data_IF_500282470516
#
_entry.id   IF_500282470516
#
_cell.length_a   1.000
_cell.length_b   1.000
_cell.length_c   1.000
_cell.angle_alpha   90.00
_cell.angle_beta   90.00
_cell.angle_gamma   90.00
#
_symmetry.space_group_name_H-M   'P 1'
#
loop_
_entity.id
_entity.type
_entity.pdbx_description
1 polymer ?
#
# COMPACT_ATOMS: atom_id res chain seq x y z
N UNK A 1 -20.37 9.59 -49.35
CA UNK A 1 -19.42 9.48 -48.34
C UNK A 1 -19.90 9.69 -47.30
N UNK A 2 -20.84 9.19 -46.39
CA UNK A 2 -20.55 9.15 -44.62
C UNK A 2 -19.56 7.77 -44.64
N UNK A 3 -20.25 6.71 -45.14
CA UNK A 3 -19.76 5.21 -45.08
C UNK A 3 -18.46 5.03 -44.70
N UNK A 4 -17.49 5.56 -45.73
CA UNK A 4 -15.93 5.53 -45.82
C UNK A 4 -15.22 6.13 -44.68
N UNK A 5 -15.88 6.98 -43.89
CA UNK A 5 -15.25 8.10 -42.79
C UNK A 5 -15.46 7.03 -41.60
N UNK A 6 -16.79 6.52 -41.97
CA UNK A 6 -17.22 5.63 -40.23
C UNK A 6 -16.24 4.14 -40.04
N UNK A 7 -16.26 3.58 -41.48
CA UNK A 7 -15.25 2.56 -41.55
C UNK A 7 -13.49 2.86 -41.34
N UNK A 8 -13.22 3.99 -41.42
CA UNK A 8 -11.83 4.29 -41.18
C UNK A 8 -11.59 4.90 -40.04
N UNK A 9 -12.60 5.34 -38.73
CA UNK A 9 -12.90 5.37 -37.77
C UNK A 9 -12.77 3.90 -36.91
N UNK A 10 -13.90 3.58 -36.99
CA UNK A 10 -13.53 1.72 -37.10
C UNK A 10 -11.99 1.14 -37.15
N UNK A 11 -11.70 0.95 -38.02
CA UNK A 11 -10.43 0.49 -38.34
C UNK A 11 -9.10 1.43 -37.51
N UNK A 12 -9.28 2.45 -36.99
CA UNK A 12 -8.30 3.47 -36.52
C UNK A 12 -8.35 2.72 -35.38
N UNK A 13 -9.43 2.69 -34.47
CA UNK A 13 -10.13 2.15 -32.99
C UNK A 13 -9.36 0.80 -32.67
N UNK A 14 -9.56 -0.28 -33.86
CA UNK A 14 -8.95 -1.71 -33.72
C UNK A 14 -7.40 -1.65 -33.74
N UNK A 15 -7.22 -0.82 -34.30
CA UNK A 15 -5.46 -0.22 -34.61
C UNK A 15 -4.98 0.23 -32.95
N UNK A 16 -5.68 0.61 -32.71
CA UNK A 16 -5.51 1.43 -31.43
C UNK A 16 -5.84 0.51 -29.87
N UNK A 17 -6.59 -0.36 -29.96
CA UNK A 17 -6.82 -1.31 -28.99
C UNK A 17 -5.80 -2.54 -29.37
N UNK A 18 -5.40 -2.49 -30.18
CA UNK A 18 -4.50 -3.92 -30.94
C UNK A 18 -2.73 -3.39 -30.21
N UNK A 19 -2.75 -2.08 -30.73
CA UNK A 19 -1.25 -1.16 -29.38
C UNK A 19 -0.90 -1.41 -28.85
N UNK A 20 -2.13 -0.75 -27.69
CA UNK A 20 -2.25 -1.11 -26.40
C UNK A 20 -2.03 -2.40 -25.97
N UNK A 21 -2.65 -3.45 -26.40
CA UNK A 21 -2.57 -4.76 -26.34
C UNK A 21 -0.63 -5.37 -26.24
N UNK A 22 -0.20 -4.82 -27.36
CA UNK A 22 0.84 -5.39 -27.91
C UNK A 22 1.91 -4.31 -26.83
N UNK A 23 2.03 -2.88 -26.34
CA UNK A 23 2.70 -2.57 -25.90
C UNK A 23 2.77 -3.66 -24.38
N UNK A 24 1.26 -3.50 -23.96
CA UNK A 24 1.77 -4.12 -22.52
C UNK A 24 2.41 -5.38 -22.71
N UNK A 25 2.15 -6.40 -23.87
CA UNK A 25 3.29 -7.98 -23.83
C UNK A 25 4.74 -7.74 -24.15
N UNK A 26 5.10 -6.18 -24.47
CA UNK A 26 6.73 -6.21 -24.95
C UNK A 26 6.80 -4.84 -23.69
N UNK A 27 6.75 -3.65 -23.12
CA UNK A 27 7.10 -3.81 -22.36
C UNK A 27 6.88 -4.26 -21.29
N UNK A 28 8.03 -4.84 -20.81
CA UNK A 28 7.75 -5.40 -19.64
C UNK A 28 7.77 -4.71 -18.69
N UNK A 29 6.48 -4.60 -17.47
CA UNK A 29 6.18 -3.67 -16.58
C UNK A 29 7.20 -4.42 -15.62
N UNK A 30 8.05 -3.64 -15.60
CA UNK A 30 8.75 -3.77 -14.25
C UNK A 30 10.45 -4.37 -14.70
N UNK A 31 11.53 -3.76 -14.60
CA UNK A 31 12.68 -4.84 -14.28
C UNK A 31 12.63 -6.19 -13.15
N UNK A 32 12.79 -6.95 -14.30
CA UNK A 32 12.62 -8.08 -13.00
C UNK A 32 13.87 -8.05 -11.77
N UNK A 33 12.80 -7.46 -10.76
CA UNK A 33 13.25 -7.19 -9.70
C UNK A 33 14.27 -8.44 -9.31
N UNK A 34 15.25 -7.83 -9.13
CA UNK A 34 16.41 -9.04 -8.78
C UNK A 34 16.00 -9.59 -7.29
N UNK A 35 15.46 -10.39 -6.78
CA UNK A 35 14.85 -10.92 -5.05
C UNK A 35 15.81 -11.41 -5.09
N UNK A 36 16.98 -10.64 -4.60
CA UNK A 36 17.74 -11.61 -3.12
C UNK A 36 17.20 -11.96 -2.06
N UNK A 37 17.23 -13.49 -2.02
CA UNK A 37 16.36 -14.11 -1.21
C UNK A 37 16.91 -13.56 0.14
N UNK A 38 16.54 -13.45 1.13
CA UNK A 38 16.84 -13.12 2.79
C UNK A 38 17.94 -14.43 3.30
N UNK A 39 18.90 -13.54 3.37
CA UNK A 39 20.10 -14.65 3.83
C UNK A 39 19.65 -15.27 5.40
N UNK A 40 20.80 -15.97 5.97
CA UNK A 40 21.09 -17.12 7.25
C UNK A 40 20.64 -15.91 8.23
N UNK A 41 20.93 -14.64 7.78
CA UNK A 41 20.66 -13.63 9.03
C UNK A 41 18.90 -13.43 9.35
N UNK A 42 18.62 -13.49 8.44
CA UNK A 42 17.09 -13.27 8.46
C UNK A 42 16.48 -14.78 8.69
N UNK A 43 16.63 -15.23 8.59
CA UNK A 43 16.30 -17.18 9.07
C UNK A 43 16.18 -16.97 10.54
N UNK A 44 17.95 -16.88 11.11
CA UNK A 44 17.78 -16.55 12.65
C UNK A 44 16.98 -15.45 13.17
N UNK A 45 16.76 -14.52 13.26
CA UNK A 45 15.91 -13.22 13.37
C UNK A 45 14.58 -13.86 13.23
N UNK A 46 13.87 -14.50 12.33
CA UNK A 46 12.53 -15.20 12.19
C UNK A 46 12.31 -16.47 12.76
N UNK A 47 13.66 -17.27 13.51
CA UNK A 47 13.88 -18.54 13.98
C UNK A 47 12.37 -19.00 14.74
N UNK A 48 11.39 -19.63 14.52
CA UNK A 48 10.30 -20.25 14.96
C UNK A 48 9.23 -19.16 15.12
N UNK A 49 9.24 -18.27 13.71
CA UNK A 49 8.34 -17.31 14.03
C UNK A 49 7.83 -17.48 12.05
N UNK A 50 6.35 -17.67 11.77
CA UNK A 50 5.76 -17.70 10.46
C UNK A 50 5.68 -16.18 10.09
N UNK A 51 6.66 -14.98 9.91
CA UNK A 51 7.00 -14.10 9.29
C UNK A 51 7.13 -13.91 7.62
N UNK A 52 6.85 -12.55 7.61
CA UNK A 52 7.16 -11.90 5.91
C UNK A 52 7.72 -11.19 6.48
N UNK A 53 9.00 -10.82 5.15
CA UNK A 53 9.79 -9.03 5.37
C UNK A 53 10.00 -8.31 4.32
N UNK A 54 10.03 -7.74 3.59
CA UNK A 54 9.75 -6.94 2.47
C UNK A 54 10.92 -5.32 3.19
N UNK A 55 12.06 -5.57 1.98
CA UNK A 55 12.68 -4.08 2.16
C UNK A 55 12.76 -3.59 0.77
N UNK A 56 12.55 -2.21 0.10
CA UNK A 56 12.84 -1.58 -0.70
C UNK A 56 14.27 -0.78 -0.99
N UNK A 57 15.01 -1.45 -1.80
CA UNK A 57 16.02 -0.61 -2.04
C UNK A 57 16.04 0.61 -3.21
N UNK A 58 15.49 2.12 -2.95
CA UNK A 58 14.75 2.69 -3.70
C UNK A 58 16.09 3.54 -4.91
N UNK A 59 16.83 3.54 -4.29
CA UNK A 59 18.61 3.67 -5.62
C UNK A 59 18.49 2.70 -6.34
N UNK A 60 18.09 1.43 -6.11
CA UNK A 60 18.60 0.26 -6.77
C UNK A 60 17.13 -0.21 -7.47
N UNK A 61 16.05 0.37 -7.35
CA UNK A 61 14.60 0.13 -7.44
C UNK A 61 14.63 -1.71 -7.29
N UNK A 62 15.11 -2.50 -6.01
CA UNK A 62 15.00 -3.76 -6.15
C UNK A 62 14.06 -4.03 -4.74
N UNK A 63 13.53 -5.33 -4.64
CA UNK A 63 12.88 -5.74 -3.17
C UNK A 63 14.29 -6.47 -2.81
N UNK A 64 14.27 -6.69 -1.45
CA UNK A 64 15.02 -7.86 -0.62
C UNK A 64 13.50 -8.67 0.38
N UNK A 65 13.46 -9.80 -0.06
CA UNK A 65 12.35 -10.49 0.69
C UNK A 65 12.67 -11.40 1.42
N UNK A 66 11.80 -12.01 2.56
CA UNK A 66 11.76 -13.30 3.37
C UNK A 66 10.47 -13.71 3.47
N UNK A 67 10.35 -14.98 3.26
CA UNK A 67 9.01 -15.76 2.63
C UNK A 67 8.43 -14.93 1.60
N UNK A 68 9.03 -14.86 0.36
CA UNK A 68 8.24 -14.02 -1.10
C UNK A 68 6.58 -14.31 -1.10
N UNK A 69 6.28 -15.75 -0.64
CA UNK A 69 5.03 -16.31 -0.71
C UNK A 69 4.03 -15.45 0.27
N UNK A 70 4.29 -15.18 1.66
CA UNK A 70 3.41 -14.99 2.78
C UNK A 70 3.65 -13.32 2.66
N UNK A 71 4.76 -12.74 1.48
CA UNK A 71 4.52 -11.34 0.85
C UNK A 71 3.68 -10.99 0.61
N UNK A 72 3.10 -11.94 -0.61
CA UNK A 72 1.93 -11.55 -1.49
C UNK A 72 0.52 -11.90 -0.85
N UNK A 73 0.69 -12.23 0.00
CA UNK A 73 -0.64 -12.90 1.06
C UNK A 73 -1.54 -11.38 2.15
N UNK A 74 -2.61 -11.07 1.80
CA UNK A 74 -3.43 -10.03 1.86
C UNK A 74 -3.90 -10.12 3.72
N UNK A 75 -3.68 -9.25 4.71
CA UNK A 75 -3.93 -9.49 5.48
C UNK A 75 -4.68 -8.39 6.00
N UNK A 76 -5.36 -8.27 7.53
CA UNK A 76 -6.53 -6.76 8.17
C UNK A 76 -4.87 -6.32 8.58
N UNK A 77 -5.15 -4.82 8.00
CA UNK A 77 -4.58 -4.20 8.31
C UNK A 77 -4.07 -3.26 9.72
N UNK A 78 -5.74 -3.78 10.50
CA UNK A 78 -5.12 -3.09 11.81
C UNK A 78 -5.23 -1.86 12.02
N UNK A 79 -4.08 -0.99 12.84
CA UNK A 79 -3.52 -0.10 13.31
C UNK A 79 -3.07 0.44 12.27
N UNK A 80 -2.39 -0.60 11.65
CA UNK A 80 -1.31 0.52 9.97
C UNK A 80 -2.21 1.18 9.25
N UNK A 81 -3.86 1.04 9.00
CA UNK A 81 -5.00 1.46 8.43
C UNK A 81 -4.87 3.05 8.79
N UNK A 82 -4.46 3.45 9.98
CA UNK A 82 -4.35 4.74 10.01
C UNK A 82 -3.31 5.50 9.53
N UNK A 83 -2.54 5.06 8.51
CA UNK A 83 -1.35 6.07 7.72
C UNK A 83 -2.25 6.46 6.70
N UNK A 84 -3.33 5.60 5.55
CA UNK A 84 -4.13 6.36 4.61
C UNK A 84 -5.69 7.03 5.19
N UNK A 85 -5.42 6.52 6.68
CA UNK A 85 -7.02 6.91 6.79
C UNK A 85 -6.74 8.47 7.33
N UNK A 86 -5.16 9.14 7.63
CA UNK A 86 -4.93 9.78 8.08
C UNK A 86 -4.68 11.27 6.96
N UNK A 87 -3.99 10.45 5.78
CA UNK A 87 -3.97 10.81 4.54
C UNK A 87 -5.20 11.29 3.64
N UNK A 88 -6.37 10.61 4.07
CA UNK A 88 -7.64 10.54 3.50
C UNK A 88 -8.24 11.96 4.54
N UNK A 89 -8.00 11.78 5.64
CA UNK A 89 -8.92 13.07 6.52
C UNK A 89 -8.49 14.07 6.19
N UNK A 90 -6.50 14.00 5.49
CA UNK A 90 -5.87 15.60 5.28
C UNK A 90 -7.01 16.24 3.97
N UNK A 91 -6.69 15.09 2.93
CA UNK A 91 -7.14 15.62 1.79
C UNK A 91 -8.62 15.71 1.54
N UNK A 92 -9.23 15.37 2.46
CA UNK A 92 -11.14 15.81 2.62
C UNK A 92 -11.40 16.80 3.60
N UNK A 93 -9.99 17.10 4.00
CA UNK A 93 -10.35 18.51 5.55
C UNK A 93 -10.80 18.09 6.44
N UNK A 94 -11.15 16.91 6.85
CA UNK A 94 -11.32 15.99 7.94
C UNK A 94 -10.23 16.94 9.24
N UNK A 95 -9.29 17.15 8.83
CA UNK A 95 -8.50 17.20 9.72
C UNK A 95 -6.99 18.59 8.82
N UNK A 96 -6.63 19.47 9.91
CA UNK A 96 -6.19 20.71 8.81
C UNK A 96 -4.82 20.52 8.74
N UNK A 97 -3.89 19.99 9.60
CA UNK A 97 -2.50 19.37 9.20
C UNK A 97 -2.21 18.21 10.48
N UNK A 98 -1.01 17.80 10.71
CA UNK A 98 -0.52 16.63 11.69
C UNK A 98 -0.79 17.20 13.43
N UNK A 99 -1.27 18.44 13.32
CA UNK A 99 -0.88 18.84 14.66
C UNK A 99 -2.62 18.86 15.18
N UNK A 100 -3.68 18.00 15.00
CA UNK A 100 -5.05 18.09 15.62
C UNK A 100 -5.01 17.05 16.91
N UNK A 101 -5.18 18.23 17.90
CA UNK A 101 -5.84 17.58 19.06
C UNK A 101 -7.17 16.65 18.83
N UNK A 102 -7.05 15.82 19.19
CA UNK A 102 -8.63 14.65 18.93
C UNK A 102 -8.65 14.72 20.63
N UNK A 103 -9.42 15.60 21.38
CA UNK A 103 -9.63 15.38 22.53
C UNK A 103 -10.72 14.06 22.90
N UNK A 104 -9.47 13.48 24.39
CA UNK A 104 -10.93 12.38 24.63
C UNK A 104 -11.54 12.58 25.30
N UNK A 105 -12.91 11.87 24.80
CA UNK A 105 -14.13 12.06 25.11
C UNK A 105 -14.54 10.78 25.98
N UNK A 106 -13.74 11.40 27.51
CA UNK A 106 -14.22 10.09 28.51
C UNK A 106 -15.85 9.96 29.05
N UNK A 107 -16.58 10.54 28.37
CA UNK A 107 -18.11 9.94 28.93
C UNK A 107 -18.43 8.99 27.74
N UNK A 108 -18.02 9.22 26.32
CA UNK A 108 -18.19 8.51 25.02
C UNK A 108 -17.37 7.18 25.23
N UNK A 109 -15.81 6.70 25.76
CA UNK A 109 -14.94 6.00 25.92
C UNK A 109 -14.40 5.92 27.58
N UNK A 110 -15.16 5.47 28.49
CA UNK A 110 -15.04 5.51 29.72
C UNK A 110 -13.92 4.43 30.27
N UNK A 111 -12.45 4.98 30.97
CA UNK A 111 -11.61 4.33 31.33
C UNK A 111 -11.61 2.88 31.87
N UNK A 112 -10.78 2.02 31.40
CA UNK A 112 -10.55 0.56 32.22
C UNK A 112 -10.09 0.48 32.66
N UNK A 113 -10.27 -0.39 33.77
CA UNK A 113 -9.57 -0.52 34.91
C UNK A 113 -8.04 -1.03 34.79
N UNK A 114 -7.78 -1.24 33.84
CA UNK A 114 -6.52 -1.88 33.12
C UNK A 114 -5.77 -0.32 32.58
N UNK A 115 -6.68 0.51 32.19
CA UNK A 115 -5.32 1.68 31.39
C UNK A 115 -4.86 2.38 32.46
N UNK A 116 -3.37 2.77 31.76
CA UNK A 116 -2.60 3.83 32.41
C UNK A 116 -3.41 4.68 33.08
N UNK A 117 -2.86 5.56 34.29
CA UNK A 117 -3.30 6.73 34.84
C UNK A 117 -2.85 8.14 33.80
N UNK A 118 -1.85 7.91 32.93
CA UNK A 118 -1.38 8.66 31.48
C UNK A 118 -2.68 8.88 31.00
N UNK A 119 -3.44 7.37 30.30
CA UNK A 119 -3.90 7.35 29.12
C UNK A 119 -5.42 8.05 29.46
N UNK A 120 -5.90 8.51 30.81
CA UNK A 120 -7.26 9.47 31.36
C UNK A 120 -6.57 10.42 31.19
N UNK A 121 -5.68 11.34 31.18
CA UNK A 121 -5.90 12.74 30.81
C UNK A 121 -5.92 13.13 29.77
N UNK A 122 -7.12 14.53 30.00
CA UNK A 122 -6.79 15.38 28.72
C UNK A 122 -5.85 15.44 28.02
N UNK A 123 -6.12 15.79 26.52
CA UNK A 123 -4.95 15.62 25.76
C UNK A 123 -5.04 17.20 25.38
N UNK A 124 -4.83 17.77 26.01
CA UNK A 124 -5.13 19.51 25.76
C UNK A 124 -3.62 20.36 26.04
#
# INVERSE_FOLDING_TARGET
MRARKLLSAFVLSLLSVSLVLIIDRYIPLGNAISIKQGNAALNEVFQGIEAAFVVTDRNKNQYIRYNPSRCQQRFSPHSTFKIPNSLIALETGVIKNGNVIVAYDRDRHPPEAWWPVEWQRPQN
#
